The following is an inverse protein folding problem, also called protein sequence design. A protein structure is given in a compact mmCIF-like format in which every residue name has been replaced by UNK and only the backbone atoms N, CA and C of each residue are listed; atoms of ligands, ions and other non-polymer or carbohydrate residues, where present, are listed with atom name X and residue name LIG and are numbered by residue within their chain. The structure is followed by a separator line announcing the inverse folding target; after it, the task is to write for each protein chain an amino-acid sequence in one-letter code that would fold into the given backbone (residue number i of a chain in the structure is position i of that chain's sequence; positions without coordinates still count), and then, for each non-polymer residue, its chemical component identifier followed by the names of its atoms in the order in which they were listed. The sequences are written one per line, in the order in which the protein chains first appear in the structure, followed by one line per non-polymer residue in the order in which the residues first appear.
data_IF_796785690428
#
_entry.id   IF_796785690428
#
_cell.length_a   1.000
_cell.length_b   1.000
_cell.length_c   1.000
_cell.angle_alpha   90.00
_cell.angle_beta   90.00
_cell.angle_gamma   90.00
#
_symmetry.space_group_name_H-M   'P 1'
#
loop_
_entity.id
_entity.type
_entity.pdbx_description
1 polymer ?
#
# COMPACT_ATOMS: atom_id res chain seq x y z
N UNK A 1 12.41 -16.23 -1.37
CA UNK A 1 12.53 -17.70 -1.17
C UNK A 1 11.28 -18.51 -1.60
N UNK A 2 10.05 -17.86 -1.57
CA UNK A 2 8.92 -18.59 -1.47
C UNK A 2 8.03 -18.97 -3.11
N UNK A 3 8.91 -18.04 -4.10
CA UNK A 3 8.31 -18.18 -5.13
C UNK A 3 7.00 -17.61 -5.73
N UNK A 4 6.79 -16.42 -4.43
CA UNK A 4 5.71 -15.57 -4.45
C UNK A 4 5.21 -14.44 -6.04
N UNK A 5 4.67 -14.75 -6.56
CA UNK A 5 4.24 -13.71 -7.57
C UNK A 5 3.64 -12.51 -7.57
N UNK A 6 3.88 -11.21 -7.39
CA UNK A 6 3.84 -9.97 -6.97
C UNK A 6 3.55 -9.22 -8.53
N UNK A 7 1.99 -8.63 -8.20
CA UNK A 7 1.51 -7.47 -9.15
C UNK A 7 1.80 -6.56 -8.57
N UNK A 8 2.25 -5.43 -8.72
CA UNK A 8 1.99 -4.22 -8.42
C UNK A 8 1.42 -3.18 -9.56
N UNK A 9 0.55 -2.46 -8.97
CA UNK A 9 -0.18 -1.67 -9.54
C UNK A 9 0.14 0.15 -9.48
N UNK A 10 1.03 0.69 -10.24
CA UNK A 10 1.39 1.87 -9.51
C UNK A 10 0.72 3.38 -10.46
N UNK A 11 0.36 4.20 -9.93
CA UNK A 11 -0.39 5.49 -10.17
C UNK A 11 0.72 6.55 -10.43
N UNK A 12 2.10 6.17 -9.78
CA UNK A 12 3.18 7.54 -9.44
C UNK A 12 4.26 6.89 -10.10
N UNK A 13 4.53 5.38 -10.23
CA UNK A 13 6.00 5.29 -11.19
C UNK A 13 5.95 4.43 -12.18
N UNK A 14 7.10 4.85 -13.05
CA UNK A 14 7.16 3.96 -14.16
C UNK A 14 7.88 3.09 -13.80
N UNK A 15 8.29 1.71 -14.24
CA UNK A 15 9.10 0.52 -14.07
C UNK A 15 10.30 1.03 -14.59
N UNK A 16 10.83 1.75 -14.85
CA UNK A 16 12.17 2.25 -15.44
C UNK A 16 12.47 2.94 -13.57
N UNK A 17 11.64 4.12 -13.33
CA UNK A 17 11.63 4.67 -11.94
C UNK A 17 11.47 3.54 -10.58
N UNK A 18 10.81 2.75 -11.06
CA UNK A 18 11.00 1.81 -9.73
C UNK A 18 12.02 0.75 -9.66
N UNK A 19 12.82 0.52 -10.89
CA UNK A 19 13.84 0.02 -10.36
C UNK A 19 14.74 0.45 -10.08
N UNK A 20 15.27 1.68 -10.73
CA UNK A 20 15.78 3.04 -10.55
C UNK A 20 15.99 2.74 -8.39
N UNK A 21 14.60 3.03 -8.27
CA UNK A 21 14.71 3.16 -6.55
C UNK A 21 15.39 2.19 -6.03
N UNK A 22 14.72 1.20 -6.30
CA UNK A 22 15.08 -0.06 -5.60
C UNK A 22 16.98 -0.31 -5.87
N UNK A 23 17.11 -0.13 -6.68
CA UNK A 23 18.51 0.00 -6.87
C UNK A 23 19.07 1.18 -5.97
N UNK A 24 18.93 2.46 -6.02
CA UNK A 24 19.25 3.39 -5.06
C UNK A 24 19.51 3.06 -3.63
N UNK A 25 18.34 1.99 -3.14
CA UNK A 25 18.01 1.36 -2.00
C UNK A 25 18.72 0.43 -1.81
N UNK A 26 20.08 -0.14 -2.86
CA UNK A 26 20.72 -1.53 -2.89
C UNK A 26 19.39 -2.64 -2.14
N UNK A 27 18.24 -2.63 -2.75
CA UNK A 27 17.20 -3.36 -3.01
C UNK A 27 17.09 -4.08 -4.29
N UNK A 28 18.12 -4.61 -5.53
CA UNK A 28 18.30 -5.12 -6.32
C UNK A 28 16.91 -6.49 -6.53
N UNK A 29 16.05 -6.19 -7.26
CA UNK A 29 15.07 -6.87 -7.95
C UNK A 29 15.09 -7.31 -9.08
N UNK A 30 16.15 -6.86 -10.12
CA UNK A 30 15.97 -7.01 -11.57
C UNK A 30 15.43 -8.10 -12.40
N UNK A 31 16.59 -9.16 -11.77
CA UNK A 31 16.34 -10.67 -11.27
C UNK A 31 14.73 -11.25 -11.26
N UNK A 32 14.20 -10.92 -10.30
CA UNK A 32 12.87 -11.34 -10.21
C UNK A 32 11.56 -10.66 -11.19
N UNK A 33 11.87 -9.28 -11.54
CA UNK A 33 11.49 -8.55 -12.82
C UNK A 33 11.72 -9.07 -14.49
N UNK A 34 13.04 -9.95 -14.27
CA UNK A 34 13.47 -10.72 -15.85
C UNK A 34 12.50 -12.25 -16.00
N UNK A 35 12.60 -12.89 -14.18
CA UNK A 35 11.65 -13.71 -14.29
C UNK A 35 10.43 -14.08 -14.55
N UNK A 36 9.50 -12.86 -14.33
CA UNK A 36 8.77 -12.91 -14.29
C UNK A 36 7.76 -13.05 -12.86
N UNK A 37 8.29 -12.81 -11.92
CA UNK A 37 8.16 -12.90 -10.38
C UNK A 37 7.46 -11.93 -10.09
N UNK A 38 8.06 -10.38 -10.14
CA UNK A 38 7.55 -9.37 -10.19
C UNK A 38 7.10 -8.75 -11.47
N UNK A 39 5.64 -8.18 -11.26
CA UNK A 39 5.28 -7.37 -12.50
C UNK A 39 4.88 -6.16 -11.86
N UNK A 40 4.93 -5.06 -13.04
CA UNK A 40 4.45 -3.60 -12.77
C UNK A 40 3.35 -3.53 -13.51
N UNK A 41 2.54 -2.81 -13.46
CA UNK A 41 1.34 -2.66 -14.42
C UNK A 41 1.35 -0.51 -14.02
N UNK A 42 1.78 -0.15 -15.01
CA UNK A 42 1.76 1.41 -14.56
C UNK A 42 0.36 1.69 -15.19
N UNK A 43 0.00 2.42 -14.14
CA UNK A 43 -1.82 3.19 -13.98
C UNK A 43 -1.60 4.86 -14.99
N UNK A 44 -0.75 4.60 -15.63
CA UNK A 44 -0.77 6.65 -16.01
C UNK A 44 -1.73 7.05 -16.48
N UNK A 45 -2.39 8.08 -16.44
CA UNK A 45 -3.47 8.44 -16.82
C UNK A 45 -3.42 10.02 -17.21
N UNK A 46 -1.93 10.37 -18.06
CA UNK A 46 -1.91 11.26 -18.87
C UNK A 46 -2.37 11.98 -19.57
N UNK A 47 -2.90 11.11 -20.38
CA UNK A 47 -3.88 10.79 -21.94
C UNK A 47 -5.45 10.78 -21.59
N UNK A 48 -5.64 10.13 -20.81
CA UNK A 48 -7.19 9.91 -20.19
C UNK A 48 -8.08 11.12 -19.85
N UNK A 49 -9.09 11.10 -20.26
CA UNK A 49 -9.93 12.38 -19.14
C UNK A 49 -10.59 11.91 -17.78
N UNK A 50 -9.89 12.15 -16.66
CA UNK A 50 -10.31 11.99 -15.37
C UNK A 50 -11.69 11.72 -15.76
N UNK A 51 -12.32 11.16 -15.25
CA UNK A 51 -14.18 10.83 -15.64
C UNK A 51 -14.09 9.82 -14.52
N UNK A 52 -15.44 9.87 -13.59
CA UNK A 52 -15.71 8.92 -12.74
C UNK A 52 -15.46 7.17 -13.43
N UNK A 53 -16.40 6.83 -14.53
CA UNK A 53 -16.59 6.39 -15.27
C UNK A 53 -15.28 5.30 -15.79
N UNK A 54 -14.17 6.33 -16.04
CA UNK A 54 -13.21 5.68 -16.27
C UNK A 54 -12.56 4.99 -15.29
N UNK A 55 -12.39 5.66 -13.86
CA UNK A 55 -11.57 5.75 -12.33
C UNK A 55 -12.21 4.31 -12.33
N UNK A 56 -13.43 3.96 -12.55
CA UNK A 56 -14.72 3.37 -11.87
C UNK A 56 -13.90 1.43 -12.70
N UNK A 57 -14.18 1.62 -13.93
CA UNK A 57 -13.83 0.98 -15.03
C UNK A 57 -11.86 0.29 -14.58
N UNK A 58 -11.29 0.88 -14.00
CA UNK A 58 -10.00 0.92 -13.90
C UNK A 58 -9.67 0.04 -12.37
N UNK A 59 -10.52 0.38 -11.55
CA UNK A 59 -10.66 -0.42 -10.36
C UNK A 59 -10.76 -1.86 -10.66
N UNK A 60 -12.38 -1.56 -11.36
CA UNK A 60 -13.07 -2.91 -11.60
C UNK A 60 -11.68 -3.97 -12.32
N UNK A 61 -11.15 -3.58 -13.45
CA UNK A 61 -10.27 -4.46 -14.12
C UNK A 61 -9.12 -4.59 -13.18
N UNK A 62 -8.31 -3.80 -12.17
CA UNK A 62 -7.33 -4.07 -11.15
C UNK A 62 -7.93 -5.27 -10.24
N UNK A 63 -9.30 -5.23 -9.91
CA UNK A 63 -10.16 -5.97 -9.01
C UNK A 63 -9.99 -7.60 -9.54
N UNK A 64 -10.45 -7.57 -11.07
CA UNK A 64 -11.24 -8.31 -12.00
C UNK A 64 -9.51 -9.21 -12.50
N UNK A 65 -8.18 -8.49 -12.22
CA UNK A 65 -6.93 -9.20 -13.35
C UNK A 65 -6.68 -9.67 -11.77
N UNK A 66 -6.66 -9.03 -10.32
CA UNK A 66 -6.08 -10.22 -9.26
C UNK A 66 -6.53 -11.07 -8.90
N UNK A 67 -8.22 -11.57 -9.27
CA UNK A 67 -8.83 -12.40 -8.84
C UNK A 67 -8.20 -13.57 -9.44
N UNK A 68 -8.30 -13.28 -10.71
CA UNK A 68 -8.72 -14.25 -12.19
C UNK A 68 -6.45 -14.83 -12.29
N UNK A 69 -5.64 -13.60 -12.00
CA UNK A 69 -4.61 -13.96 -12.23
C UNK A 69 -3.25 -15.29 -11.25
N UNK A 70 -2.70 -15.47 -11.48
CA UNK A 70 -1.99 -16.23 -10.19
C UNK A 70 -0.79 -15.32 -9.65
N UNK A 71 -1.22 -14.18 -9.37
CA UNK A 71 -1.09 -13.59 -8.30
C UNK A 71 -1.14 -13.99 -7.04
N UNK A 72 -0.03 -14.19 -6.46
CA UNK A 72 0.23 -14.13 -5.00
C UNK A 72 0.14 -13.01 -3.94
N UNK A 73 0.33 -12.30 -4.44
CA UNK A 73 0.51 -10.81 -3.81
C UNK A 73 -0.12 -9.47 -4.81
N UNK A 74 -0.87 -9.00 -4.47
CA UNK A 74 -1.22 -7.70 -5.22
C UNK A 74 -0.81 -6.05 -4.42
N UNK A 75 -0.23 -5.33 -4.95
CA UNK A 75 0.16 -4.10 -4.46
C UNK A 75 -0.62 -2.93 -4.94
N UNK A 76 -1.02 -2.14 -4.48
CA UNK A 76 -1.81 -0.91 -5.21
C UNK A 76 -1.08 0.77 -4.72
N UNK A 77 0.06 1.09 -5.57
CA UNK A 77 0.48 2.29 -4.88
C UNK A 77 0.04 3.39 -6.08
N UNK A 78 -0.62 5.08 -5.86
CA UNK A 78 -1.47 4.47 -4.28
C UNK A 78 -2.90 4.36 -4.88
N UNK A 79 -4.18 4.06 -4.32
CA UNK A 79 -5.09 3.89 -4.11
C UNK A 79 -6.18 5.74 -4.35
N UNK A 80 -5.04 6.67 -3.92
CA UNK A 80 -5.38 7.94 -3.14
C UNK A 80 -6.09 8.60 -5.01
N UNK A 81 -5.40 8.56 -5.87
CA UNK A 81 -5.53 9.01 -7.15
C UNK A 81 -7.07 8.97 -7.80
N UNK A 82 -7.65 7.25 -7.11
CA UNK A 82 -8.91 7.13 -7.66
C UNK A 82 -10.28 8.44 -6.97
N UNK A 83 -9.48 8.05 -5.77
CA UNK A 83 -10.65 8.77 -4.46
C UNK A 83 -10.74 10.50 -5.18
N UNK A 84 -10.20 10.94 -5.79
CA UNK A 84 -10.36 12.15 -6.37
C UNK A 84 -11.32 12.25 -7.62
N UNK A 85 -11.24 11.19 -8.22
CA UNK A 85 -12.40 11.08 -9.24
C UNK A 85 -13.15 10.13 -9.31
N UNK A 86 -13.73 9.25 -8.08
CA UNK A 86 -14.30 8.28 -8.10
C UNK A 86 -15.22 9.14 -6.59
N UNK A 87 -16.48 8.04 -6.45
CA UNK A 87 -17.44 8.25 -5.47
C UNK A 87 -16.75 7.38 -4.05
N UNK A 88 -16.64 7.78 -2.93
CA UNK A 88 -16.53 7.06 -1.57
C UNK A 88 -17.18 5.84 -1.89
N UNK A 89 -18.58 5.54 -2.55
CA UNK A 89 -19.10 4.20 -2.19
C UNK A 89 -18.36 3.15 -3.08
N UNK A 90 -17.84 3.78 -4.48
CA UNK A 90 -17.43 2.88 -5.55
C UNK A 90 -15.76 2.48 -4.68
N UNK A 91 -15.16 3.38 -3.73
CA UNK A 91 -13.88 2.96 -3.32
C UNK A 91 -14.09 1.58 -2.22
N UNK A 92 -15.32 1.71 -1.71
CA UNK A 92 -15.88 1.01 -0.83
C UNK A 92 -16.30 0.01 -1.03
N UNK A 93 -16.74 -0.29 -1.99
CA UNK A 93 -17.30 -1.34 -3.18
C UNK A 93 -15.64 -2.07 -3.45
N UNK A 94 -14.74 -1.28 -4.15
CA UNK A 94 -13.61 -2.02 -4.54
C UNK A 94 -12.83 -2.05 -3.32
N UNK A 95 -12.79 -2.07 -2.33
CA UNK A 95 -11.91 -2.59 -0.84
C UNK A 95 -12.51 -3.81 -0.43
N UNK A 96 -13.68 -4.02 -0.70
CA UNK A 96 -14.84 -4.94 0.01
C UNK A 96 -14.78 -6.69 -1.16
N UNK A 97 -14.52 -5.33 -2.45
CA UNK A 97 -14.06 -7.06 -3.48
C UNK A 97 -12.41 -7.66 -2.84
N UNK A 98 -11.82 -6.72 -2.56
CA UNK A 98 -10.47 -7.23 -1.91
C UNK A 98 -10.24 -7.84 -1.08
N UNK A 99 -10.78 -7.41 0.21
CA UNK A 99 -11.29 -8.35 1.21
C UNK A 99 -11.29 -9.51 0.88
N UNK A 100 -12.54 -9.95 0.03
CA UNK A 100 -13.47 -10.93 -0.47
C UNK A 100 -12.00 -11.68 -1.75
N UNK A 101 -11.24 -11.64 -2.20
CA UNK A 101 -10.26 -11.91 -3.10
C UNK A 101 -9.09 -12.63 -1.46
N UNK A 102 -8.94 -11.31 -0.84
CA UNK A 102 -7.96 -11.31 0.48
C UNK A 102 -8.10 -13.74 1.21
N UNK A 103 -9.90 -13.08 1.17
CA UNK A 103 -10.29 -14.59 1.90
C UNK A 103 -9.91 -15.72 1.33
N UNK A 104 -9.92 -16.11 -0.22
CA UNK A 104 -9.87 -16.67 -1.09
C UNK A 104 -8.31 -16.80 -1.03
N UNK A 105 -7.35 -16.68 -0.06
CA UNK A 105 -5.75 -16.73 0.56
C UNK A 105 -4.70 -15.78 -0.56
N UNK A 106 -5.49 -14.83 -1.02
CA UNK A 106 -4.40 -13.80 -1.60
C UNK A 106 -3.94 -12.86 -0.76
N UNK A 107 -2.57 -11.64 -0.91
CA UNK A 107 -2.25 -11.09 0.55
C UNK A 107 -2.52 -9.55 -1.07
N UNK A 108 -3.28 -8.39 -0.70
CA UNK A 108 -3.25 -7.47 -1.68
C UNK A 108 -2.82 -6.01 -0.32
N UNK A 109 -2.03 -5.27 -0.44
CA UNK A 109 -1.63 -4.29 -0.02
C UNK A 109 -1.85 -2.89 -0.62
N UNK A 110 -2.66 -2.23 0.00
CA UNK A 110 -2.92 -0.88 -0.44
C UNK A 110 -2.20 0.18 0.10
N UNK A 111 -1.49 1.20 -0.43
CA UNK A 111 -1.17 2.20 -0.13
C UNK A 111 -1.95 3.46 -0.36
N UNK A 112 -2.56 4.65 0.76
CA UNK A 112 -2.90 5.62 0.77
C UNK A 112 -2.66 6.72 1.32
N UNK A 113 -2.95 7.76 0.96
CA UNK A 113 -2.43 9.14 2.15
C UNK A 113 -3.57 9.66 2.73
N UNK A 114 -3.44 10.23 4.07
CA UNK A 114 -4.15 10.07 4.90
C UNK A 114 -5.06 11.06 5.02
N UNK A 115 -4.94 11.98 4.02
CA UNK A 115 -5.99 13.57 3.99
C UNK A 115 -6.81 12.70 2.59
N UNK A 116 -6.75 11.63 1.98
CA UNK A 116 -7.46 11.44 0.60
C UNK A 116 -8.93 11.11 1.22
N UNK A 117 -9.12 10.70 2.33
CA UNK A 117 -10.35 10.09 3.21
C UNK A 117 -11.14 10.84 4.38
N UNK A 118 -12.14 11.17 4.47
CA UNK A 118 -12.85 12.40 5.54
C UNK A 118 -12.46 11.42 6.82
N UNK A 119 -12.48 11.17 7.91
CA UNK A 119 -12.54 10.62 9.29
C UNK A 119 -14.12 9.69 9.18
N UNK A 120 -15.02 9.74 8.56
CA UNK A 120 -16.37 8.76 7.99
C UNK A 120 -15.72 7.49 7.69
N UNK A 121 -15.04 7.99 6.53
CA UNK A 121 -14.77 6.86 5.41
C UNK A 121 -13.49 6.24 6.02
N UNK A 122 -12.63 6.78 6.61
CA UNK A 122 -11.31 6.08 7.15
C UNK A 122 -11.95 5.13 7.98
N UNK A 123 -13.03 5.12 8.90
CA UNK A 123 -13.15 4.87 9.70
C UNK A 123 -14.08 3.12 9.11
N UNK A 124 -14.91 3.20 7.98
CA UNK A 124 -15.40 2.44 6.88
C UNK A 124 -14.18 1.57 6.51
N UNK A 125 -13.40 2.07 5.89
CA UNK A 125 -12.14 1.70 5.57
C UNK A 125 -11.18 0.75 6.63
N UNK A 126 -10.79 1.00 7.76
CA UNK A 126 -10.62 0.28 8.62
C UNK A 126 -11.75 -1.12 9.42
N UNK A 127 -12.84 -0.86 8.73
CA UNK A 127 -13.37 -2.15 9.35
C UNK A 127 -13.36 -3.44 8.24
N UNK A 128 -12.79 -2.61 6.98
CA UNK A 128 -12.93 -3.95 6.02
C UNK A 128 -11.78 -4.47 6.13
N UNK A 129 -10.58 -3.91 6.09
CA UNK A 129 -9.05 -4.28 6.25
C UNK A 129 -8.53 -5.39 6.97
N UNK A 130 -7.88 -6.28 6.74
CA UNK A 130 -7.64 -6.96 7.97
C UNK A 130 -6.25 -6.56 9.05
N UNK A 131 -5.55 -5.31 8.19
CA UNK A 131 -4.80 -4.32 8.94
C UNK A 131 -4.67 -3.23 8.39
N UNK A 132 -4.12 -2.44 9.56
CA UNK A 132 -4.39 -0.90 8.89
C UNK A 132 -2.72 -0.41 10.04
N UNK A 133 -2.08 0.18 9.07
CA UNK A 133 -0.62 0.72 9.32
C UNK A 133 -0.76 2.26 8.77
N UNK A 134 -0.42 2.94 10.15
CA UNK A 134 -0.12 4.19 9.71
C UNK A 134 1.27 4.55 9.71
N UNK A 135 1.95 5.42 8.93
CA UNK A 135 3.25 5.91 8.38
C UNK A 135 3.20 7.27 8.61
N UNK A 136 3.49 8.20 9.50
CA UNK A 136 3.58 9.08 10.38
C UNK A 136 4.98 9.78 10.50
N UNK A 137 5.21 11.62 10.32
CA UNK A 137 6.69 12.17 11.00
C UNK A 137 6.15 12.18 12.98
N UNK A 138 6.60 12.39 13.33
CA UNK A 138 6.06 12.74 14.86
C UNK A 138 7.86 13.85 15.38
N UNK A 139 7.38 14.45 15.93
CA UNK A 139 8.66 15.36 16.29
C UNK A 139 8.73 14.67 17.64
N UNK A 140 9.79 14.37 18.21
CA UNK A 140 10.63 13.90 19.49
C UNK A 140 11.75 14.55 19.83
N UNK A 141 11.77 15.62 21.05
CA UNK A 141 12.34 16.16 21.54
C UNK A 141 12.28 17.36 20.15
N UNK A 142 13.71 17.59 20.12
CA UNK A 142 14.58 18.36 18.65
C UNK A 142 14.09 17.90 17.11
N UNK A 143 14.04 16.72 17.22
CA UNK A 143 13.69 15.97 15.82
C UNK A 143 13.04 15.33 15.12
N UNK A 144 12.68 15.21 13.74
CA UNK A 144 11.66 14.34 13.39
C UNK A 144 12.09 13.42 13.65
N UNK A 145 11.02 12.08 13.49
CA UNK A 145 11.65 10.65 13.34
C UNK A 145 9.92 10.45 12.47
N UNK A 146 10.42 8.74 11.66
CA UNK A 146 9.56 8.65 11.04
C UNK A 146 8.78 7.41 11.89
N UNK A 147 7.61 7.26 12.08
CA UNK A 147 6.83 6.22 13.35
C UNK A 147 5.71 6.01 12.45
N UNK A 148 6.09 4.29 12.21
CA UNK A 148 4.89 3.50 12.58
C UNK A 148 3.87 2.99 13.28
N UNK A 149 2.32 3.46 13.43
CA UNK A 149 1.37 2.71 14.30
C UNK A 149 0.55 2.02 13.74
N UNK A 150 0.78 1.06 14.49
CA UNK A 150 -0.34 -0.25 14.42
C UNK A 150 -1.94 -0.09 14.31
N UNK A 151 -2.30 0.07 13.79
CA UNK A 151 -3.67 0.62 13.98
C UNK A 151 -4.66 -0.28 14.62
N UNK A 152 -4.49 -1.72 13.57
CA UNK A 152 -5.84 -2.54 13.39
C UNK A 152 -4.59 -3.64 13.13
N UNK A 153 -4.64 -4.56 13.60
CA UNK A 153 -4.45 -6.19 12.99
C UNK A 153 -5.34 -7.18 13.85
N UNK A 154 -6.08 -7.60 12.16
CA UNK A 154 -6.93 -8.77 12.82
C UNK A 154 -6.20 -10.06 13.31
N UNK A 155 -7.11 -10.22 14.24
CA UNK A 155 -7.07 -11.75 15.27
C UNK A 155 -5.21 -11.77 15.95
N UNK A 156 -4.48 -10.38 15.74
CA UNK A 156 -4.02 -10.11 16.68
C UNK A 156 -3.54 -10.44 18.25
N UNK A 157 -3.26 -11.38 18.66
CA UNK A 157 -3.68 -11.50 20.57
C UNK A 157 -3.21 -10.66 21.53
N UNK A 158 -2.21 -9.01 21.13
CA UNK A 158 -2.37 -8.06 21.71
C UNK A 158 -2.95 -6.90 21.20
N UNK A 159 -2.99 -6.02 22.24
CA UNK A 159 -3.47 -4.69 21.93
C UNK A 159 -2.50 -3.74 20.37
N UNK A 160 -3.48 -3.23 19.28
CA UNK A 160 -3.14 -2.43 18.74
C UNK A 160 -2.55 -1.38 19.17
N UNK A 161 -1.94 -0.09 18.66
CA UNK A 161 -1.40 0.97 19.25
C UNK A 161 0.19 1.01 19.66
N UNK A 162 1.08 0.22 19.45
CA UNK A 162 2.16 0.18 19.06
C UNK A 162 2.72 0.91 18.52
N UNK A 163 3.52 1.75 18.62
CA UNK A 163 4.11 2.99 17.69
C UNK A 163 5.79 2.76 17.89
N UNK A 164 6.04 2.07 16.32
CA UNK A 164 7.77 1.91 15.79
C UNK A 164 8.73 3.40 15.58
N UNK A 165 9.25 3.45 15.68
CA UNK A 165 10.09 4.62 15.41
C UNK A 165 11.24 3.78 14.54
N UNK A 166 10.98 4.19 13.28
CA UNK A 166 12.34 3.75 12.01
C UNK A 166 13.06 4.50 11.39
N UNK A 167 14.22 4.38 10.85
CA UNK A 167 14.51 4.69 9.58
C UNK A 167 14.92 4.45 8.15
N UNK A 168 14.76 4.96 6.89
CA UNK A 168 14.93 4.05 6.10
C UNK A 168 16.08 3.59 5.86
N UNK A 169 17.02 2.97 5.60
CA UNK A 169 18.79 2.74 5.40
C UNK A 169 18.58 1.83 4.31
N UNK A 170 19.77 2.09 2.93
CA UNK A 170 20.26 1.97 2.25
C UNK A 170 20.12 0.47 2.54
N UNK A 171 20.28 -0.36 1.74
CA UNK A 171 20.53 -2.48 1.87
C UNK A 171 19.91 -2.82 3.35
N UNK A 172 19.12 -2.24 4.48
CA UNK A 172 18.66 -2.70 5.04
C UNK A 172 17.02 -2.34 4.62
N UNK A 173 16.72 -1.64 4.22
CA UNK A 173 15.00 -1.07 4.22
C UNK A 173 14.64 -1.02 5.17
N UNK A 174 13.86 -0.92 6.16
CA UNK A 174 13.68 0.22 7.71
C UNK A 174 14.30 -0.90 8.54
N UNK A 175 15.03 -0.04 9.48
CA UNK A 175 15.63 0.00 10.36
C UNK A 175 14.81 0.46 11.63
N UNK A 176 14.54 -0.67 12.76
CA UNK A 176 14.08 0.01 13.95
C UNK A 176 15.05 0.78 14.68
N UNK A 177 14.46 1.79 15.13
CA UNK A 177 14.95 2.66 16.45
C UNK A 177 14.05 2.55 17.61
N UNK A 178 15.04 2.33 18.42
CA UNK A 178 14.25 2.02 20.05
C UNK A 178 14.35 4.03 20.33
N UNK A 179 12.77 4.36 20.73
CA UNK A 179 12.57 5.73 21.10
C UNK A 179 12.62 5.70 22.70
N UNK A 180 14.16 5.87 23.19
CA UNK A 180 13.50 6.06 24.59
C UNK A 180 12.88 7.25 25.44
N UNK A 181 11.73 6.72 25.41
CA UNK A 181 10.55 7.75 26.40
C UNK A 181 11.23 8.44 27.68
N UNK A 182 11.83 9.62 27.64
CA UNK A 182 12.62 9.82 28.95
C UNK A 182 10.69 9.92 29.32
N UNK A 183 10.36 9.25 30.26
CA UNK A 183 9.47 9.56 31.71
C UNK A 183 9.74 10.86 32.05
N UNK A 184 9.11 11.54 32.01
CA UNK A 184 9.00 13.17 32.59
C UNK A 184 8.16 13.09 33.89
#
# INVERSE_FOLDING_TARGET
HNNLRVDLFSTELTTKSFLTQMESMSLDISDFFAWGYIRLFHCHLVEFKWTPDAMNDILERIITHVKFSNTDVAIIDSLTIFTEYTTNEAVLTFLTQAKNICDQGKTILITMHSYAFTDEVLTRVRSICDAHLLLMRKLMGDKYVMVLEVVKVRGARKTTGNLVSFEVHPGYGMKIIPVSVAKV
#
